data_IF_085649838455
#
_entry.id   IF_085649838455
#
_cell.length_a   1.000
_cell.length_b   1.000
_cell.length_c   1.000
_cell.angle_alpha   90.00
_cell.angle_beta   90.00
_cell.angle_gamma   90.00
#
_symmetry.space_group_name_H-M   'P 1'
#
loop_
_entity.id
_entity.type
_entity.pdbx_description
1 polymer ?
2 non-polymer ?
3 water ?
#
# COMPACT_ATOMS: atom_id res chain seq x y z
N UNK A 2 -11.31 -16.08 -32.35
CA UNK A 2 -11.20 -14.66 -32.62
C UNK A 2 -9.94 -14.05 -32.04
N UNK A 3 -9.58 -12.87 -32.56
CA UNK A 3 -8.32 -12.21 -32.19
C UNK A 3 -8.66 -10.85 -31.60
N UNK A 4 -8.21 -10.65 -30.36
CA UNK A 4 -8.54 -9.49 -29.56
C UNK A 4 -7.41 -8.47 -29.69
N UNK A 5 -7.77 -7.19 -29.69
CA UNK A 5 -6.84 -6.10 -29.94
C UNK A 5 -6.85 -5.14 -28.75
N UNK A 6 -5.71 -5.03 -28.07
CA UNK A 6 -5.63 -4.46 -26.72
C UNK A 6 -4.67 -3.27 -26.74
N UNK A 7 -5.20 -2.08 -26.44
CA UNK A 7 -4.36 -0.89 -26.29
C UNK A 7 -3.64 -0.95 -24.93
N UNK A 8 -2.31 -0.90 -24.97
CA UNK A 8 -1.49 -0.88 -23.76
C UNK A 8 -0.77 0.45 -23.68
N UNK A 9 -1.03 1.21 -22.63
CA UNK A 9 -0.34 2.48 -22.43
C UNK A 9 1.16 2.28 -22.26
N UNK A 10 1.91 3.14 -22.95
CA UNK A 10 3.36 3.10 -22.94
C UNK A 10 3.85 4.53 -22.98
N UNK A 11 4.64 4.93 -21.99
CA UNK A 11 5.09 6.30 -21.92
C UNK A 11 3.92 7.26 -21.97
N UNK A 12 3.99 8.22 -22.90
CA UNK A 12 2.96 9.22 -23.04
C UNK A 12 2.00 8.89 -24.17
N UNK A 13 2.03 7.64 -24.64
CA UNK A 13 1.08 7.15 -25.63
C UNK A 13 0.62 5.73 -25.37
N UNK A 14 0.42 4.96 -26.43
CA UNK A 14 -0.15 3.61 -26.33
C UNK A 14 0.34 2.72 -27.45
N UNK A 15 0.63 1.47 -27.10
CA UNK A 15 0.92 0.43 -28.09
C UNK A 15 -0.32 -0.44 -28.26
N UNK A 16 -0.25 -1.44 -29.15
CA UNK A 16 -1.31 -2.42 -29.35
C UNK A 16 -0.72 -3.82 -29.34
N UNK A 17 -1.53 -4.78 -28.87
CA UNK A 17 -1.19 -6.19 -28.97
C UNK A 17 -2.43 -6.95 -29.45
N UNK A 18 -2.21 -8.03 -30.20
CA UNK A 18 -3.27 -8.83 -30.77
C UNK A 18 -3.15 -10.25 -30.22
N UNK A 19 -4.20 -10.73 -29.55
CA UNK A 19 -4.15 -12.02 -28.88
C UNK A 19 -5.42 -12.78 -29.20
N UNK A 20 -5.31 -14.10 -29.36
CA UNK A 20 -6.49 -14.96 -29.47
C UNK A 20 -7.34 -14.85 -28.21
N UNK A 21 -8.57 -14.35 -28.37
CA UNK A 21 -9.41 -14.03 -27.22
C UNK A 21 -9.61 -15.24 -26.31
N UNK A 22 -9.85 -16.42 -26.90
CA UNK A 22 -10.10 -17.64 -26.11
C UNK A 22 -8.87 -18.13 -25.39
N UNK A 23 -7.77 -17.40 -25.53
CA UNK A 23 -6.51 -17.75 -24.92
C UNK A 23 -6.08 -16.75 -23.85
N UNK A 24 -6.78 -15.63 -23.73
CA UNK A 24 -6.35 -14.56 -22.84
C UNK A 24 -7.52 -14.03 -22.01
N UNK A 25 -7.16 -13.45 -20.86
CA UNK A 25 -8.08 -12.69 -20.03
C UNK A 25 -7.48 -11.31 -19.80
N UNK A 26 -8.30 -10.27 -19.93
CA UNK A 26 -7.87 -8.89 -19.66
C UNK A 26 -8.54 -8.44 -18.37
N UNK A 27 -7.71 -8.24 -17.34
CA UNK A 27 -8.16 -7.78 -16.02
C UNK A 27 -8.02 -6.27 -15.92
N UNK A 28 -9.11 -5.58 -15.60
CA UNK A 28 -9.13 -4.13 -15.43
C UNK A 28 -9.47 -3.75 -13.98
N UNK A 29 -8.86 -2.69 -13.45
CA UNK A 29 -9.32 -2.17 -12.15
C UNK A 29 -10.63 -1.41 -12.29
N UNK A 30 -11.30 -1.26 -11.16
CA UNK A 30 -12.53 -0.47 -11.05
C UNK A 30 -12.16 0.79 -10.25
N UNK A 31 -11.46 1.71 -10.90
CA UNK A 31 -10.73 2.76 -10.20
C UNK A 31 -11.72 3.89 -9.91
N UNK A 32 -12.51 3.70 -8.84
CA UNK A 32 -13.65 4.56 -8.54
C UNK A 32 -13.20 6.00 -8.27
N UNK A 33 -14.03 6.97 -8.62
CA UNK A 33 -13.66 8.37 -8.39
C UNK A 33 -13.94 8.80 -6.95
N UNK A 34 -13.19 9.79 -6.51
CA UNK A 34 -13.33 10.27 -5.14
C UNK A 34 -14.71 10.82 -4.86
N UNK A 35 -15.15 10.66 -3.61
CA UNK A 35 -16.46 11.17 -3.18
C UNK A 35 -16.48 12.68 -3.28
N UNK A 36 -17.67 13.25 -3.54
CA UNK A 36 -17.75 14.69 -3.70
C UNK A 36 -17.45 15.40 -2.38
N UNK A 37 -18.02 14.91 -1.27
CA UNK A 37 -17.83 15.54 0.03
C UNK A 37 -17.07 14.57 0.94
N UNK A 38 -15.74 14.62 0.93
CA UNK A 38 -14.96 13.67 1.76
C UNK A 38 -15.21 13.82 3.25
N UNK A 39 -15.28 15.05 3.77
CA UNK A 39 -15.50 15.22 5.21
C UNK A 39 -16.87 14.72 5.63
N UNK A 40 -17.86 14.76 4.73
CA UNK A 40 -19.18 14.22 5.02
C UNK A 40 -19.20 12.71 4.94
N UNK A 41 -18.38 12.11 4.06
CA UNK A 41 -18.22 10.66 4.07
C UNK A 41 -17.58 10.20 5.38
N UNK A 42 -16.67 10.99 5.95
CA UNK A 42 -16.11 10.65 7.25
C UNK A 42 -17.21 10.60 8.29
N UNK A 43 -18.05 11.65 8.33
CA UNK A 43 -19.10 11.71 9.34
C UNK A 43 -20.13 10.62 9.11
N UNK A 44 -20.49 10.36 7.86
CA UNK A 44 -21.32 9.19 7.55
C UNK A 44 -20.71 7.92 8.15
N UNK A 45 -19.41 7.69 7.90
CA UNK A 45 -18.70 6.54 8.45
C UNK A 45 -18.80 6.47 9.96
N UNK A 46 -18.59 7.59 10.64
CA UNK A 46 -18.59 7.64 12.09
C UNK A 46 -19.97 7.32 12.66
N UNK A 47 -21.03 7.77 11.99
CA UNK A 47 -22.39 7.45 12.43
C UNK A 47 -22.70 5.97 12.24
N UNK A 48 -22.07 5.31 11.26
CA UNK A 48 -22.30 3.91 10.94
C UNK A 48 -21.02 3.10 11.12
N UNK A 49 -20.53 2.97 12.35
CA UNK A 49 -19.26 2.26 12.56
C UNK A 49 -19.42 0.76 12.46
N UNK A 50 -18.31 0.09 12.23
CA UNK A 50 -18.26 -1.33 11.90
C UNK A 50 -17.70 -2.10 13.08
N UNK A 51 -18.52 -2.98 13.66
CA UNK A 51 -18.04 -3.88 14.69
C UNK A 51 -17.82 -3.24 16.03
N UNK A 52 -18.31 -2.03 16.23
CA UNK A 52 -18.09 -1.38 17.51
C UNK A 52 -19.03 -0.20 17.59
N UNK A 53 -19.34 0.19 18.81
CA UNK A 53 -20.25 1.29 19.04
C UNK A 53 -19.67 2.58 18.47
N UNK A 54 -20.51 3.56 18.14
CA UNK A 54 -19.98 4.84 17.69
C UNK A 54 -19.18 5.49 18.81
N UNK A 55 -18.31 6.42 18.42
CA UNK A 55 -17.53 7.16 19.40
C UNK A 55 -18.41 7.82 20.45
N UNK A 56 -19.58 8.32 20.05
CA UNK A 56 -20.51 8.91 21.01
C UNK A 56 -20.73 8.03 22.23
N UNK A 57 -20.62 6.70 22.08
CA UNK A 57 -20.85 5.79 23.22
C UNK A 57 -19.57 5.23 23.83
N UNK A 58 -18.40 5.49 23.25
CA UNK A 58 -17.17 4.90 23.77
C UNK A 58 -16.36 5.82 24.68
N UNK A 59 -16.51 7.14 24.55
CA UNK A 59 -15.50 8.06 25.02
C UNK A 59 -15.96 8.87 26.22
N UNK A 60 -17.20 8.68 26.66
CA UNK A 60 -17.73 9.49 27.75
C UNK A 60 -16.77 9.47 28.94
N UNK A 61 -16.31 10.65 29.35
CA UNK A 61 -15.44 10.76 30.51
C UNK A 61 -13.96 10.62 30.22
N UNK A 62 -13.56 10.25 29.00
CA UNK A 62 -12.13 10.14 28.70
C UNK A 62 -11.48 11.51 28.82
N UNK A 63 -10.25 11.52 29.30
CA UNK A 63 -9.53 12.76 29.53
C UNK A 63 -8.23 12.81 28.78
N UNK A 64 -7.91 11.79 27.99
CA UNK A 64 -6.59 11.77 27.43
C UNK A 64 -6.68 11.00 26.11
N UNK A 65 -7.44 11.54 25.15
CA UNK A 65 -7.64 10.89 23.86
C UNK A 65 -6.48 11.22 22.93
N UNK A 66 -5.93 10.20 22.29
CA UNK A 66 -4.86 10.35 21.31
C UNK A 66 -5.39 9.90 19.95
N UNK A 67 -5.13 10.71 18.92
CA UNK A 67 -5.43 10.39 17.54
C UNK A 67 -4.10 10.22 16.81
N UNK A 68 -3.85 9.03 16.28
CA UNK A 68 -2.65 8.73 15.51
C UNK A 68 -2.86 9.14 14.06
N UNK A 69 -1.87 9.83 13.47
CA UNK A 69 -1.91 10.24 12.07
C UNK A 69 -0.57 9.94 11.39
N UNK A 70 -0.62 9.74 10.07
CA UNK A 70 0.59 9.46 9.31
C UNK A 70 1.47 10.70 9.20
N UNK A 71 2.74 10.50 8.87
CA UNK A 71 3.67 11.61 8.79
C UNK A 71 3.72 12.18 7.37
N UNK A 72 4.55 13.22 7.19
CA UNK A 72 4.70 13.90 5.90
C UNK A 72 5.18 12.92 4.84
N UNK A 73 5.90 11.87 5.22
CA UNK A 73 6.42 10.91 4.24
C UNK A 73 5.31 10.14 3.56
N UNK A 74 4.33 9.65 4.36
CA UNK A 74 3.25 8.80 3.87
C UNK A 74 1.97 9.64 3.73
N UNK A 75 1.83 10.49 2.66
CA UNK A 75 0.72 11.45 2.60
C UNK A 75 -0.64 10.82 2.84
N UNK A 76 -1.27 11.15 3.95
CA UNK A 76 -2.62 10.68 4.26
C UNK A 76 -3.53 11.89 4.39
N UNK A 77 -4.82 11.72 4.16
CA UNK A 77 -5.74 12.86 4.29
C UNK A 77 -6.16 13.09 5.73
N UNK A 78 -5.17 13.18 6.61
CA UNK A 78 -5.43 13.49 8.01
C UNK A 78 -6.24 14.77 8.15
N UNK A 79 -5.93 15.79 7.33
CA UNK A 79 -6.71 17.02 7.38
C UNK A 79 -8.16 16.82 6.99
N UNK A 80 -8.48 15.72 6.32
CA UNK A 80 -9.88 15.40 6.05
C UNK A 80 -10.47 14.53 7.16
N UNK A 81 -9.69 13.57 7.68
CA UNK A 81 -10.25 12.63 8.63
C UNK A 81 -10.40 13.24 10.03
N UNK A 82 -9.42 14.04 10.45
CA UNK A 82 -9.36 14.43 11.85
C UNK A 82 -10.46 15.42 12.26
N UNK A 83 -10.76 16.49 11.50
CA UNK A 83 -11.80 17.47 11.97
C UNK A 83 -13.15 16.83 12.25
N UNK A 84 -13.66 15.92 11.41
CA UNK A 84 -14.91 15.26 11.81
C UNK A 84 -14.77 14.38 13.04
N UNK A 85 -13.56 13.88 13.33
CA UNK A 85 -13.39 13.04 14.51
C UNK A 85 -13.47 13.90 15.76
N UNK A 86 -12.77 15.05 15.76
CA UNK A 86 -12.81 15.94 16.90
C UNK A 86 -14.21 16.51 17.09
N UNK A 87 -14.98 16.66 16.01
CA UNK A 87 -16.36 17.10 16.14
C UNK A 87 -17.19 16.09 16.95
N UNK A 88 -16.96 14.79 16.73
CA UNK A 88 -17.68 13.80 17.52
C UNK A 88 -17.14 13.76 18.94
N UNK A 89 -15.83 13.89 19.11
CA UNK A 89 -15.26 13.92 20.45
C UNK A 89 -15.81 15.12 21.24
N UNK A 90 -15.82 16.31 20.62
CA UNK A 90 -16.45 17.47 21.25
C UNK A 90 -17.93 17.19 21.55
N UNK A 91 -18.66 16.62 20.60
CA UNK A 91 -20.08 16.38 20.78
C UNK A 91 -20.34 15.45 21.96
N UNK A 92 -19.45 14.50 22.20
CA UNK A 92 -19.57 13.56 23.30
C UNK A 92 -18.97 14.11 24.60
N UNK A 93 -18.64 15.40 24.65
CA UNK A 93 -18.18 16.03 25.88
C UNK A 93 -16.68 16.06 26.11
N UNK A 94 -15.87 15.79 25.08
CA UNK A 94 -14.42 15.80 25.21
C UNK A 94 -13.87 17.16 24.78
N UNK A 95 -13.24 17.88 25.71
CA UNK A 95 -12.63 19.15 25.37
C UNK A 95 -11.40 18.94 24.49
N UNK A 96 -11.04 19.98 23.73
CA UNK A 96 -9.86 19.91 22.89
C UNK A 96 -8.58 19.68 23.70
N UNK A 97 -8.57 20.03 24.97
CA UNK A 97 -7.42 19.82 25.84
C UNK A 97 -7.38 18.42 26.41
N UNK A 98 -8.41 17.62 26.13
CA UNK A 98 -8.40 16.19 26.37
C UNK A 98 -8.03 15.41 25.12
N UNK A 99 -7.57 16.10 24.07
CA UNK A 99 -7.26 15.48 22.78
C UNK A 99 -5.82 15.81 22.39
N UNK A 100 -5.12 14.83 21.83
CA UNK A 100 -3.80 15.01 21.25
C UNK A 100 -3.74 14.30 19.92
N UNK A 101 -3.02 14.86 18.98
CA UNK A 101 -2.65 14.17 17.76
C UNK A 101 -1.18 13.82 17.85
N UNK A 102 -0.85 12.56 17.55
CA UNK A 102 0.50 12.06 17.55
C UNK A 102 0.79 11.56 16.13
N UNK A 103 1.93 11.99 15.56
CA UNK A 103 2.34 11.59 14.23
C UNK A 103 3.22 10.35 14.28
N UNK A 104 2.82 9.32 13.53
CA UNK A 104 3.60 8.10 13.45
C UNK A 104 4.84 8.17 12.57
N UNK A 105 5.92 8.73 13.11
CA UNK A 105 7.15 8.92 12.36
C UNK A 105 7.83 7.61 12.00
N UNK A 106 7.78 6.61 12.89
CA UNK A 106 8.70 5.50 12.76
C UNK A 106 10.13 6.04 12.81
N UNK A 107 10.91 5.75 11.78
CA UNK A 107 12.31 6.17 11.76
C UNK A 107 12.51 7.61 11.33
N UNK A 108 11.48 8.27 10.77
CA UNK A 108 11.68 9.51 10.05
C UNK A 108 11.93 10.67 11.00
N UNK A 109 12.43 11.77 10.44
CA UNK A 109 12.82 12.96 11.17
C UNK A 109 11.59 13.69 11.73
N UNK A 110 11.81 14.59 12.68
CA UNK A 110 10.69 15.37 13.19
C UNK A 110 10.10 16.27 12.09
N UNK A 111 8.86 16.68 12.31
CA UNK A 111 8.21 17.61 11.42
C UNK A 111 8.50 19.03 11.86
N UNK A 112 8.56 19.94 10.89
CA UNK A 112 8.46 21.36 11.21
C UNK A 112 7.00 21.70 11.50
N UNK A 113 6.78 22.89 12.04
CA UNK A 113 5.43 23.32 12.35
C UNK A 113 4.57 23.40 11.09
N UNK A 114 5.13 23.94 10.00
CA UNK A 114 4.39 24.03 8.75
C UNK A 114 4.01 22.66 8.23
N UNK A 115 4.92 21.69 8.33
CA UNK A 115 4.59 20.31 7.97
C UNK A 115 3.45 19.78 8.85
N UNK A 116 3.47 20.11 10.13
CA UNK A 116 2.39 19.67 11.00
C UNK A 116 1.05 20.27 10.58
N UNK A 117 1.04 21.57 10.27
CA UNK A 117 -0.20 22.21 9.79
C UNK A 117 -0.64 21.62 8.45
N UNK A 118 0.32 21.28 7.58
CA UNK A 118 0.00 20.51 6.38
C UNK A 118 -0.78 19.24 6.73
N UNK A 119 -0.37 18.53 7.79
CA UNK A 119 -0.92 17.20 8.02
C UNK A 119 -2.32 17.25 8.61
N UNK A 120 -2.59 18.16 9.54
CA UNK A 120 -3.86 18.18 10.26
C UNK A 120 -4.75 19.36 9.90
N UNK A 121 -4.26 20.34 9.13
CA UNK A 121 -4.99 21.56 8.93
C UNK A 121 -4.66 22.58 10.01
N UNK A 122 -4.65 23.87 9.63
CA UNK A 122 -4.26 24.93 10.56
C UNK A 122 -5.22 25.03 11.72
N UNK A 123 -6.52 24.85 11.45
CA UNK A 123 -7.53 24.99 12.49
C UNK A 123 -7.34 23.95 13.59
N UNK A 124 -7.05 22.70 13.20
CA UNK A 124 -6.80 21.67 14.20
C UNK A 124 -5.48 21.92 14.92
N UNK A 125 -4.43 22.28 14.17
CA UNK A 125 -3.13 22.52 14.80
C UNK A 125 -3.21 23.60 15.86
N UNK A 126 -4.06 24.61 15.65
CA UNK A 126 -4.15 25.70 16.62
C UNK A 126 -4.90 25.29 17.88
N UNK A 127 -5.97 24.49 17.76
CA UNK A 127 -6.73 24.16 18.96
C UNK A 127 -6.28 22.87 19.66
N UNK A 128 -5.56 21.96 18.99
CA UNK A 128 -5.17 20.69 19.59
C UNK A 128 -3.66 20.49 19.48
N UNK A 129 -3.05 19.97 20.54
CA UNK A 129 -1.62 19.67 20.54
C UNK A 129 -1.30 18.54 19.56
N UNK A 130 -0.33 18.77 18.68
CA UNK A 130 0.05 17.80 17.66
C UNK A 130 1.53 17.46 17.88
N UNK A 131 1.78 16.22 18.27
CA UNK A 131 3.08 15.79 18.78
C UNK A 131 3.69 14.77 17.83
N UNK A 132 5.00 14.89 17.58
CA UNK A 132 5.71 13.86 16.83
C UNK A 132 6.05 12.67 17.74
N UNK A 133 5.96 11.47 17.17
CA UNK A 133 6.54 10.30 17.80
C UNK A 133 7.96 10.61 18.26
N UNK A 134 8.29 10.23 19.50
CA UNK A 134 9.64 10.31 20.03
C UNK A 134 10.12 8.87 20.22
N UNK A 135 10.90 8.40 19.24
CA UNK A 135 11.34 7.01 19.19
C UNK A 135 12.25 6.64 20.35
N UNK A 136 12.80 7.62 21.07
CA UNK A 136 13.63 7.33 22.23
C UNK A 136 12.87 7.42 23.54
N UNK A 137 11.55 7.58 23.50
CA UNK A 137 10.73 7.73 24.68
C UNK A 137 9.53 6.79 24.59
N UNK A 138 9.83 5.50 24.47
CA UNK A 138 8.82 4.46 24.39
C UNK A 138 8.78 3.63 25.66
N UNK A 139 7.68 2.89 25.81
CA UNK A 139 7.37 2.11 26.99
C UNK A 139 6.88 0.73 26.54
N UNK A 140 7.35 -0.30 27.22
CA UNK A 140 7.12 -1.67 26.80
C UNK A 140 5.75 -2.16 27.26
N UNK A 141 4.97 -2.75 26.35
CA UNK A 141 3.62 -3.14 26.71
C UNK A 141 3.38 -4.61 26.39
N UNK A 142 4.42 -5.31 25.95
CA UNK A 142 4.26 -6.73 25.67
C UNK A 142 5.12 -7.15 24.50
N UNK A 143 5.11 -8.46 24.26
CA UNK A 143 5.84 -9.09 23.17
C UNK A 143 4.87 -10.02 22.43
N UNK A 144 4.88 -9.95 21.10
CA UNK A 144 4.01 -10.75 20.25
C UNK A 144 4.51 -12.19 20.16
N UNK A 145 3.65 -13.07 19.64
CA UNK A 145 3.99 -14.47 19.42
C UNK A 145 5.25 -14.63 18.61
N UNK A 146 5.52 -13.73 17.68
CA UNK A 146 6.70 -13.84 16.83
C UNK A 146 7.92 -13.17 17.46
N UNK A 147 7.81 -12.62 18.66
CA UNK A 147 8.97 -12.09 19.34
C UNK A 147 9.26 -10.61 19.15
N UNK A 148 8.31 -9.86 18.57
CA UNK A 148 8.43 -8.40 18.49
C UNK A 148 8.10 -7.78 19.85
N UNK A 149 9.07 -7.18 20.54
CA UNK A 149 8.73 -6.38 21.71
C UNK A 149 8.05 -5.09 21.25
N UNK A 150 6.88 -4.81 21.82
CA UNK A 150 6.05 -3.68 21.42
C UNK A 150 6.30 -2.57 22.42
N UNK A 151 7.01 -1.53 21.96
CA UNK A 151 7.43 -0.42 22.82
C UNK A 151 6.84 0.85 22.22
N UNK A 152 5.93 1.48 22.95
CA UNK A 152 5.06 2.51 22.41
C UNK A 152 5.44 3.86 23.01
N UNK A 153 5.57 4.87 22.16
CA UNK A 153 5.71 6.27 22.56
C UNK A 153 4.90 6.57 23.83
N UNK A 154 5.57 7.16 24.82
CA UNK A 154 4.94 7.45 26.11
C UNK A 154 3.62 8.22 25.97
N UNK A 155 3.55 9.20 25.06
CA UNK A 155 2.31 9.97 24.94
C UNK A 155 1.14 9.10 24.50
N UNK A 156 1.41 8.09 23.69
CA UNK A 156 0.37 7.11 23.35
C UNK A 156 0.15 6.14 24.51
N UNK A 157 1.23 5.66 25.13
CA UNK A 157 1.12 4.82 26.33
C UNK A 157 0.23 5.49 27.37
N UNK A 158 0.30 6.83 27.48
CA UNK A 158 -0.40 7.52 28.56
C UNK A 158 -1.89 7.63 28.32
N UNK A 159 -2.34 7.36 27.11
CA UNK A 159 -3.69 7.76 26.75
C UNK A 159 -4.69 6.79 27.34
N UNK A 160 -5.90 7.31 27.61
CA UNK A 160 -6.99 6.43 28.00
C UNK A 160 -7.86 6.04 26.81
N UNK A 161 -7.64 6.64 25.65
CA UNK A 161 -8.37 6.29 24.43
C UNK A 161 -7.49 6.60 23.23
N UNK A 162 -7.41 5.67 22.28
CA UNK A 162 -6.50 5.74 21.15
C UNK A 162 -7.30 5.47 19.88
N UNK A 163 -7.39 6.49 19.01
CA UNK A 163 -8.01 6.38 17.70
C UNK A 163 -6.89 6.36 16.65
N UNK A 164 -6.88 5.34 15.79
CA UNK A 164 -5.89 5.26 14.70
C UNK A 164 -6.50 5.72 13.38
N UNK A 165 -5.84 6.66 12.69
CA UNK A 165 -6.26 7.11 11.36
C UNK A 165 -5.13 6.88 10.37
N UNK A 166 -5.49 6.73 9.10
CA UNK A 166 -4.53 6.56 8.04
C UNK A 166 -5.22 6.12 6.76
N UNK A 167 -4.41 5.73 5.77
CA UNK A 167 -4.92 5.20 4.52
C UNK A 167 -5.18 3.71 4.64
N UNK A 168 -6.03 3.22 3.75
CA UNK A 168 -6.28 1.80 3.61
C UNK A 168 -6.15 1.48 2.12
N UNK A 169 -5.04 0.90 1.73
CA UNK A 169 -4.81 0.53 0.34
C UNK A 169 -4.10 -0.81 0.34
N UNK A 170 -3.93 -1.39 -0.86
CA UNK A 170 -3.03 -2.52 -0.99
C UNK A 170 -1.63 -2.11 -0.53
N UNK A 171 -0.96 -3.01 0.17
CA UNK A 171 0.40 -2.78 0.61
C UNK A 171 1.23 -3.99 0.23
N UNK A 172 2.46 -3.74 -0.24
CA UNK A 172 3.24 -4.80 -0.86
C UNK A 172 3.75 -5.83 0.14
N UNK A 173 3.77 -5.49 1.44
CA UNK A 173 4.19 -6.45 2.44
C UNK A 173 3.14 -6.70 3.50
N UNK A 174 2.48 -5.66 4.00
CA UNK A 174 1.47 -5.84 5.02
C UNK A 174 0.15 -6.32 4.45
N UNK A 175 0.06 -6.53 3.13
CA UNK A 175 -1.19 -6.91 2.50
C UNK A 175 -2.09 -5.71 2.24
N UNK A 176 -2.42 -4.98 3.30
CA UNK A 176 -3.10 -3.70 3.24
C UNK A 176 -2.47 -2.80 4.28
N UNK A 177 -2.54 -1.49 4.05
CA UNK A 177 -2.18 -0.50 5.06
C UNK A 177 -3.37 -0.31 5.99
N UNK A 178 -3.21 0.52 7.02
CA UNK A 178 -4.32 0.91 7.86
C UNK A 178 -4.55 -0.02 9.06
N UNK A 179 -5.62 0.30 9.78
CA UNK A 179 -5.90 -0.40 11.02
C UNK A 179 -4.75 -0.20 11.99
N UNK A 180 -4.25 -1.32 12.55
CA UNK A 180 -3.21 -1.28 13.58
C UNK A 180 -1.86 -0.78 13.04
N UNK A 181 -1.66 -0.78 11.72
CA UNK A 181 -0.39 -0.29 11.17
C UNK A 181 -0.14 1.17 11.56
N UNK A 182 -1.19 1.96 11.82
CA UNK A 182 -0.97 3.32 12.31
C UNK A 182 -0.16 3.32 13.60
N UNK A 183 -0.28 2.26 14.41
CA UNK A 183 0.47 2.19 15.66
C UNK A 183 1.79 1.45 15.51
N UNK A 184 1.77 0.28 14.89
CA UNK A 184 3.01 -0.48 14.73
C UNK A 184 3.31 -0.57 13.24
N UNK A 185 4.39 0.04 12.74
CA UNK A 185 5.54 0.61 13.47
C UNK A 185 5.48 2.12 13.78
N UNK A 186 4.46 2.84 13.33
CA UNK A 186 4.46 4.29 13.44
C UNK A 186 4.90 4.92 14.75
N UNK A 187 4.36 4.47 15.89
CA UNK A 187 4.69 5.09 17.17
C UNK A 187 5.42 4.11 18.10
N UNK A 188 6.29 3.29 17.53
CA UNK A 188 7.00 2.31 18.32
C UNK A 188 8.51 2.56 18.27
N UNK A 189 9.23 1.91 19.19
CA UNK A 189 10.66 2.08 19.32
C UNK A 189 11.42 1.37 18.20
N UNK A 190 12.74 1.61 18.18
CA UNK A 190 13.59 1.00 17.16
C UNK A 190 13.59 -0.52 17.26
N UNK A 191 13.65 -1.09 18.48
CA UNK A 191 13.55 -2.53 18.62
C UNK A 191 12.28 -3.07 17.96
N UNK A 192 11.14 -2.44 18.24
CA UNK A 192 9.87 -2.89 17.68
C UNK A 192 9.88 -2.83 16.15
N UNK A 193 10.29 -1.69 15.59
CA UNK A 193 10.30 -1.53 14.13
C UNK A 193 11.23 -2.55 13.48
N UNK A 194 12.45 -2.67 14.02
CA UNK A 194 13.41 -3.63 13.48
C UNK A 194 12.84 -5.06 13.47
N UNK A 195 12.35 -5.54 14.60
CA UNK A 195 11.91 -6.95 14.64
C UNK A 195 10.70 -7.17 13.75
N UNK A 196 9.77 -6.21 13.73
CA UNK A 196 8.63 -6.38 12.83
C UNK A 196 9.04 -6.28 11.37
N UNK A 197 10.02 -5.42 11.07
CA UNK A 197 10.47 -5.26 9.69
C UNK A 197 11.01 -6.57 9.13
N UNK A 198 11.65 -7.39 9.96
CA UNK A 198 12.22 -8.64 9.47
C UNK A 198 11.17 -9.57 8.90
N UNK A 199 9.90 -9.41 9.30
CA UNK A 199 8.84 -10.28 8.80
C UNK A 199 8.50 -10.02 7.34
N UNK A 200 8.96 -8.91 6.76
CA UNK A 200 8.61 -8.60 5.39
C UNK A 200 9.33 -9.50 4.39
N UNK A 201 10.34 -10.25 4.84
CA UNK A 201 11.11 -11.10 3.94
C UNK A 201 10.49 -12.48 3.76
N UNK A 202 9.35 -12.75 4.41
CA UNK A 202 8.68 -14.04 4.37
C UNK A 202 7.78 -14.16 3.15
N UNK A 203 7.48 -15.40 2.78
CA UNK A 203 6.66 -15.65 1.58
C UNK A 203 5.19 -15.28 1.78
N UNK A 204 4.75 -15.12 3.04
CA UNK A 204 3.38 -14.71 3.30
C UNK A 204 3.12 -13.21 3.35
N UNK A 205 4.16 -12.38 3.29
CA UNK A 205 4.01 -10.92 3.32
C UNK A 205 3.85 -10.43 1.89
N UNK A 206 2.61 -10.21 1.48
CA UNK A 206 2.38 -9.87 0.08
C UNK A 206 1.08 -9.07 -0.02
N UNK A 207 0.87 -8.33 -1.11
CA UNK A 207 -0.36 -7.55 -1.26
C UNK A 207 -1.61 -8.41 -1.21
N UNK A 208 -2.65 -7.88 -0.58
CA UNK A 208 -3.96 -8.48 -0.61
C UNK A 208 -4.15 -9.66 0.31
N UNK A 209 -3.14 -9.98 1.14
CA UNK A 209 -3.19 -11.14 2.04
C UNK A 209 -3.10 -10.65 3.48
N UNK A 210 -4.09 -11.03 4.29
CA UNK A 210 -4.12 -10.70 5.71
C UNK A 210 -3.87 -11.95 6.57
N UNK A 211 -4.85 -12.86 6.57
CA UNK A 211 -4.74 -14.09 7.34
C UNK A 211 -3.53 -14.89 6.84
N UNK A 212 -2.60 -15.20 7.75
CA UNK A 212 -1.37 -15.84 7.33
C UNK A 212 -0.37 -14.89 6.70
N UNK A 213 -0.64 -13.61 6.70
CA UNK A 213 0.43 -12.68 6.41
C UNK A 213 1.13 -12.38 7.73
N UNK A 214 2.41 -12.71 7.86
CA UNK A 214 3.05 -12.61 9.19
C UNK A 214 3.38 -11.19 9.60
N UNK A 215 3.65 -10.29 8.65
CA UNK A 215 3.87 -8.91 9.05
C UNK A 215 2.57 -8.27 9.53
N UNK A 216 1.48 -8.49 8.79
CA UNK A 216 0.21 -7.89 9.18
C UNK A 216 -0.30 -8.46 10.50
N UNK A 217 -0.19 -9.78 10.68
CA UNK A 217 -0.63 -10.42 11.92
C UNK A 217 0.18 -9.92 13.09
N UNK A 218 1.47 -9.70 12.88
CA UNK A 218 2.30 -9.16 13.95
C UNK A 218 1.91 -7.72 14.23
N UNK A 219 1.61 -6.94 13.18
CA UNK A 219 1.13 -5.57 13.36
C UNK A 219 -0.15 -5.57 14.19
N UNK A 220 -1.13 -6.37 13.78
CA UNK A 220 -2.41 -6.33 14.49
C UNK A 220 -2.28 -6.87 15.90
N UNK A 221 -1.34 -7.79 16.12
CA UNK A 221 -1.11 -8.28 17.48
C UNK A 221 -0.45 -7.21 18.33
N UNK A 222 0.55 -6.52 17.79
CA UNK A 222 1.17 -5.43 18.53
C UNK A 222 0.21 -4.30 18.81
N UNK A 223 -0.66 -3.98 17.85
CA UNK A 223 -1.66 -2.94 18.06
C UNK A 223 -2.68 -3.31 19.12
N UNK A 224 -2.99 -4.60 19.25
CA UNK A 224 -3.86 -5.08 20.35
C UNK A 224 -3.16 -4.99 21.70
N UNK A 225 -1.87 -5.35 21.76
CA UNK A 225 -1.13 -5.15 23.00
C UNK A 225 -1.13 -3.68 23.40
N UNK A 226 -1.20 -2.78 22.42
CA UNK A 226 -1.21 -1.36 22.71
C UNK A 226 -2.62 -0.79 22.86
N UNK A 227 -3.67 -1.61 22.69
CA UNK A 227 -5.05 -1.23 23.03
C UNK A 227 -5.54 -0.07 22.18
N UNK A 228 -5.35 -0.19 20.87
CA UNK A 228 -5.99 0.72 19.91
C UNK A 228 -7.50 0.50 20.01
N UNK A 229 -8.24 1.56 20.33
CA UNK A 229 -9.68 1.42 20.56
C UNK A 229 -10.50 1.50 19.29
N UNK A 230 -10.05 2.24 18.27
CA UNK A 230 -10.95 2.69 17.23
C UNK A 230 -10.12 3.14 16.03
N UNK A 231 -10.62 2.87 14.82
CA UNK A 231 -9.94 3.33 13.62
C UNK A 231 -10.91 4.16 12.78
N UNK A 232 -10.33 5.07 12.01
CA UNK A 232 -10.99 5.79 10.93
C UNK A 232 -10.00 5.76 9.77
N UNK A 233 -10.34 5.09 8.69
CA UNK A 233 -9.41 4.86 7.61
C UNK A 233 -10.02 5.36 6.32
N UNK A 234 -9.19 5.99 5.48
CA UNK A 234 -9.60 6.47 4.17
C UNK A 234 -9.17 5.45 3.11
N UNK A 235 -10.14 4.86 2.44
CA UNK A 235 -9.90 3.99 1.29
C UNK A 235 -9.60 4.88 0.07
N UNK A 236 -8.45 4.69 -0.54
CA UNK A 236 -7.95 5.63 -1.55
C UNK A 236 -8.00 4.96 -2.93
N UNK A 237 -8.34 5.75 -3.96
CA UNK A 237 -8.16 5.28 -5.32
C UNK A 237 -6.72 5.51 -5.77
N UNK A 238 -6.42 5.15 -7.02
CA UNK A 238 -5.10 5.33 -7.61
C UNK A 238 -4.68 6.79 -7.72
N UNK A 239 -5.60 7.72 -7.62
CA UNK A 239 -5.28 9.13 -7.59
C UNK A 239 -5.16 9.66 -6.16
N UNK A 240 -5.14 8.76 -5.19
CA UNK A 240 -5.05 9.05 -3.77
C UNK A 240 -6.22 9.87 -3.26
N UNK A 241 -7.37 9.78 -3.90
CA UNK A 241 -8.56 10.45 -3.40
C UNK A 241 -9.43 9.47 -2.61
N UNK A 242 -10.11 9.99 -1.60
CA UNK A 242 -10.98 9.19 -0.74
C UNK A 242 -12.20 8.71 -1.53
N UNK A 243 -12.36 7.40 -1.61
CA UNK A 243 -13.58 6.84 -2.18
C UNK A 243 -14.54 6.31 -1.12
N UNK A 244 -14.07 6.07 0.11
CA UNK A 244 -14.87 5.56 1.22
C UNK A 244 -14.09 5.71 2.51
N UNK A 245 -14.80 5.93 3.60
CA UNK A 245 -14.18 5.92 4.94
C UNK A 245 -14.79 4.77 5.73
N UNK A 246 -13.95 3.98 6.40
CA UNK A 246 -14.38 2.92 7.31
C UNK A 246 -13.97 3.28 8.72
N UNK A 247 -14.91 3.17 9.65
CA UNK A 247 -14.67 3.52 11.04
C UNK A 247 -15.11 2.37 11.95
N UNK A 248 -14.45 2.28 13.11
CA UNK A 248 -14.92 1.33 14.12
C UNK A 248 -13.86 0.39 14.63
N UNK A 249 -14.18 -0.90 14.65
CA UNK A 249 -13.30 -1.89 15.27
C UNK A 249 -11.99 -2.00 14.49
N UNK A 250 -10.84 -1.98 15.15
CA UNK A 250 -9.57 -1.98 14.41
C UNK A 250 -9.39 -3.18 13.49
N UNK A 251 -10.13 -4.26 13.70
CA UNK A 251 -10.10 -5.43 12.82
C UNK A 251 -11.29 -5.43 11.84
N UNK A 252 -12.51 -5.31 12.35
CA UNK A 252 -13.67 -5.46 11.47
C UNK A 252 -13.81 -4.30 10.51
N UNK A 253 -13.54 -3.07 10.97
CA UNK A 253 -13.60 -1.94 10.04
C UNK A 253 -12.51 -2.06 8.99
N UNK A 254 -11.32 -2.54 9.38
CA UNK A 254 -10.26 -2.69 8.41
C UNK A 254 -10.62 -3.75 7.37
N UNK A 255 -11.24 -4.85 7.80
CA UNK A 255 -11.60 -5.91 6.87
C UNK A 255 -12.61 -5.45 5.85
N UNK A 256 -13.58 -4.63 6.28
CA UNK A 256 -14.55 -4.10 5.33
C UNK A 256 -13.90 -3.11 4.38
N UNK A 257 -12.93 -2.32 4.86
CA UNK A 257 -12.17 -1.48 3.95
C UNK A 257 -11.36 -2.29 2.97
N UNK A 258 -10.77 -3.40 3.44
CA UNK A 258 -10.01 -4.25 2.55
C UNK A 258 -10.88 -4.85 1.45
N UNK A 259 -12.17 -5.07 1.72
CA UNK A 259 -13.01 -5.59 0.64
C UNK A 259 -13.41 -4.50 -0.35
N UNK A 260 -13.49 -3.25 0.09
CA UNK A 260 -13.73 -2.19 -0.88
C UNK A 260 -12.52 -2.00 -1.79
N UNK A 261 -11.32 -2.00 -1.21
CA UNK A 261 -10.10 -2.05 -2.02
C UNK A 261 -10.12 -3.23 -2.99
N UNK A 262 -10.53 -4.42 -2.50
CA UNK A 262 -10.49 -5.62 -3.34
C UNK A 262 -11.46 -5.51 -4.51
N UNK A 263 -12.65 -4.97 -4.25
CA UNK A 263 -13.61 -4.74 -5.32
C UNK A 263 -13.02 -3.85 -6.42
N UNK A 264 -12.22 -2.84 -6.03
CA UNK A 264 -11.55 -1.98 -7.00
C UNK A 264 -10.39 -2.67 -7.72
N UNK A 265 -9.50 -3.38 -7.02
CA UNK A 265 -8.21 -3.70 -7.59
C UNK A 265 -7.79 -5.16 -7.52
N UNK A 266 -8.36 -5.96 -6.63
CA UNK A 266 -8.04 -7.39 -6.61
C UNK A 266 -8.89 -8.09 -7.67
N UNK A 267 -8.28 -9.02 -8.38
CA UNK A 267 -8.96 -9.68 -9.50
C UNK A 267 -8.54 -11.15 -9.46
N UNK A 268 -9.43 -12.00 -8.93
CA UNK A 268 -9.10 -13.38 -8.62
C UNK A 268 -9.11 -14.22 -9.90
N UNK A 269 -8.02 -14.93 -10.15
CA UNK A 269 -7.88 -15.78 -11.33
C UNK A 269 -7.86 -17.25 -10.92
N UNK A 270 -8.34 -18.16 -11.77
CA UNK A 270 -8.32 -19.59 -11.41
C UNK A 270 -6.94 -20.09 -11.03
N UNK A 271 -5.95 -19.80 -11.86
CA UNK A 271 -4.61 -20.36 -11.73
C UNK A 271 -3.62 -19.35 -12.28
N UNK A 272 -2.36 -19.53 -11.91
CA UNK A 272 -1.32 -18.67 -12.46
C UNK A 272 -1.17 -18.94 -13.95
N UNK A 273 -1.15 -17.87 -14.76
CA UNK A 273 -1.15 -17.99 -16.20
C UNK A 273 0.28 -18.17 -16.73
N UNK A 274 0.39 -18.46 -18.03
CA UNK A 274 1.69 -18.73 -18.64
C UNK A 274 2.39 -17.45 -19.07
N UNK A 275 1.70 -16.61 -19.83
CA UNK A 275 2.19 -15.30 -20.26
C UNK A 275 1.38 -14.24 -19.52
N UNK A 276 2.06 -13.32 -18.86
CA UNK A 276 1.43 -12.12 -18.30
C UNK A 276 1.94 -10.92 -19.06
N UNK A 277 1.03 -10.20 -19.70
CA UNK A 277 1.36 -8.97 -20.41
C UNK A 277 0.96 -7.81 -19.52
N UNK A 278 1.93 -7.00 -19.10
CA UNK A 278 1.70 -5.99 -18.07
C UNK A 278 2.14 -4.62 -18.58
N UNK A 279 1.20 -3.69 -18.61
CA UNK A 279 1.51 -2.29 -18.79
C UNK A 279 1.46 -1.58 -17.44
N UNK A 280 2.30 -0.56 -17.28
CA UNK A 280 2.25 0.23 -16.07
C UNK A 280 1.14 1.27 -16.08
N UNK A 281 0.43 1.43 -17.20
CA UNK A 281 -0.58 2.46 -17.30
C UNK A 281 -0.08 3.81 -17.78
N UNK A 282 1.11 3.86 -18.37
CA UNK A 282 1.60 5.08 -18.98
C UNK A 282 2.40 5.96 -18.03
N UNK A 283 3.05 6.95 -18.62
CA UNK A 283 3.80 7.96 -17.86
C UNK A 283 2.85 8.70 -16.92
N UNK A 284 3.28 9.00 -15.68
CA UNK A 284 4.56 8.76 -15.01
C UNK A 284 4.65 7.44 -14.22
N UNK A 285 3.63 6.59 -14.29
CA UNK A 285 3.74 5.31 -13.61
C UNK A 285 4.88 4.46 -14.19
N UNK A 286 5.28 4.68 -15.44
CA UNK A 286 6.46 4.01 -15.99
C UNK A 286 7.64 4.98 -16.15
N UNK A 287 7.72 6.00 -15.28
CA UNK A 287 8.74 7.05 -15.49
C UNK A 287 10.16 6.49 -15.31
N UNK A 288 10.32 5.44 -14.51
CA UNK A 288 11.60 4.77 -14.38
C UNK A 288 11.34 3.34 -13.93
N UNK A 289 12.37 2.48 -13.99
CA UNK A 289 12.17 1.05 -13.74
C UNK A 289 11.75 0.78 -12.31
N UNK A 290 12.30 1.54 -11.36
CA UNK A 290 11.91 1.41 -9.96
C UNK A 290 10.40 1.55 -9.78
N UNK A 291 9.79 2.57 -10.43
CA UNK A 291 8.35 2.75 -10.37
C UNK A 291 7.62 1.67 -11.16
N UNK A 292 8.21 1.19 -12.24
CA UNK A 292 7.58 0.15 -13.02
C UNK A 292 7.61 -1.18 -12.30
N UNK A 293 8.56 -1.37 -11.37
CA UNK A 293 8.56 -2.57 -10.56
C UNK A 293 7.20 -2.78 -9.88
N UNK A 294 6.42 -1.71 -9.68
CA UNK A 294 5.18 -1.89 -8.94
C UNK A 294 4.17 -2.70 -9.76
N UNK A 295 3.97 -2.37 -11.04
CA UNK A 295 3.20 -3.25 -11.91
C UNK A 295 3.78 -4.66 -12.01
N UNK A 296 5.11 -4.78 -11.90
CA UNK A 296 5.75 -6.08 -12.03
C UNK A 296 5.54 -6.91 -10.78
N UNK A 297 5.65 -6.28 -9.60
CA UNK A 297 5.32 -6.96 -8.36
C UNK A 297 3.90 -7.52 -8.39
N UNK A 298 2.93 -6.69 -8.77
CA UNK A 298 1.56 -7.17 -8.88
C UNK A 298 1.45 -8.32 -9.88
N UNK A 299 2.21 -8.25 -10.97
CA UNK A 299 2.02 -9.21 -12.05
C UNK A 299 2.63 -10.57 -11.74
N UNK A 300 3.67 -10.62 -10.90
CA UNK A 300 4.42 -11.85 -10.68
C UNK A 300 3.78 -12.77 -9.66
N UNK A 301 2.70 -12.33 -9.00
CA UNK A 301 1.94 -13.30 -8.23
C UNK A 301 1.09 -14.18 -9.13
N UNK A 302 0.98 -13.82 -10.41
CA UNK A 302 0.09 -14.46 -11.37
C UNK A 302 0.80 -15.10 -12.56
N UNK A 303 2.12 -15.28 -12.51
CA UNK A 303 2.84 -15.96 -13.58
C UNK A 303 3.30 -17.32 -13.06
N UNK A 304 3.16 -18.34 -13.91
CA UNK A 304 3.56 -19.68 -13.53
C UNK A 304 5.08 -19.77 -13.43
N UNK A 305 5.57 -20.70 -12.60
CA UNK A 305 6.98 -21.03 -12.65
C UNK A 305 7.31 -21.54 -14.04
N UNK A 306 8.23 -20.85 -14.72
CA UNK A 306 8.50 -21.09 -16.12
C UNK A 306 7.75 -20.21 -17.08
N UNK A 307 6.95 -19.26 -16.58
CA UNK A 307 6.18 -18.37 -17.41
C UNK A 307 7.00 -17.20 -17.93
N UNK A 308 6.31 -16.31 -18.62
CA UNK A 308 6.93 -15.15 -19.26
C UNK A 308 6.12 -13.91 -18.94
N UNK A 309 6.77 -12.90 -18.36
CA UNK A 309 6.17 -11.58 -18.16
C UNK A 309 6.64 -10.67 -19.28
N UNK A 310 5.73 -9.90 -19.82
CA UNK A 310 6.06 -8.88 -20.82
C UNK A 310 5.72 -7.56 -20.17
N UNK A 311 6.74 -6.87 -19.67
CA UNK A 311 6.56 -5.59 -18.96
C UNK A 311 6.66 -4.44 -19.97
N UNK A 312 5.57 -3.71 -20.13
CA UNK A 312 5.46 -2.60 -21.08
C UNK A 312 5.64 -1.30 -20.29
N UNK A 313 6.84 -0.75 -20.30
CA UNK A 313 7.15 0.39 -19.44
C UNK A 313 8.26 1.23 -20.06
N UNK A 314 7.96 2.49 -20.37
CA UNK A 314 8.90 3.33 -21.11
C UNK A 314 10.21 3.54 -20.35
N UNK A 315 10.12 3.82 -19.03
CA UNK A 315 11.28 4.15 -18.21
C UNK A 315 12.05 5.33 -18.79
N UNK A 316 11.29 6.32 -19.29
CA UNK A 316 11.81 7.61 -19.75
C UNK A 316 13.03 8.08 -19.01
N UNK A 317 13.00 8.12 -17.68
CA UNK A 317 14.04 8.70 -16.85
C UNK A 317 14.99 7.65 -16.25
N UNK A 318 15.01 6.44 -16.80
CA UNK A 318 16.02 5.46 -16.43
C UNK A 318 15.61 4.40 -15.43
N UNK A 319 16.57 3.93 -14.62
CA UNK A 319 16.31 2.83 -13.71
C UNK A 319 15.70 3.25 -12.39
N UNK A 320 15.82 4.52 -12.00
CA UNK A 320 15.12 4.98 -10.83
C UNK A 320 16.01 5.10 -9.62
N UNK A 321 15.46 4.77 -8.45
CA UNK A 321 16.14 5.03 -7.19
C UNK A 321 17.50 4.34 -7.13
N UNK A 322 18.48 5.06 -6.57
CA UNK A 322 19.90 4.73 -6.68
C UNK A 322 20.22 3.31 -6.20
N UNK A 323 19.72 2.93 -5.02
CA UNK A 323 20.00 1.59 -4.52
C UNK A 323 19.39 0.52 -5.44
N UNK A 324 18.11 0.67 -5.76
CA UNK A 324 17.48 -0.28 -6.67
C UNK A 324 18.26 -0.41 -7.99
N UNK A 325 18.70 0.71 -8.56
CA UNK A 325 19.43 0.67 -9.83
C UNK A 325 20.78 -0.01 -9.66
N UNK A 326 21.54 0.35 -8.63
CA UNK A 326 22.83 -0.30 -8.38
C UNK A 326 22.69 -1.81 -8.26
N UNK A 327 21.70 -2.28 -7.49
CA UNK A 327 21.50 -3.71 -7.37
C UNK A 327 21.17 -4.35 -8.71
N UNK A 328 20.39 -3.66 -9.54
CA UNK A 328 19.97 -4.27 -10.80
C UNK A 328 21.12 -4.36 -11.80
N UNK A 329 22.09 -3.44 -11.72
CA UNK A 329 23.20 -3.45 -12.68
C UNK A 329 24.36 -4.21 -12.06
N UNK A 330 24.08 -4.97 -10.99
CA UNK A 330 25.14 -5.69 -10.28
C UNK A 330 26.33 -4.77 -10.02
N UNK A 331 26.05 -3.61 -9.44
CA UNK A 331 27.08 -2.64 -9.14
C UNK A 331 28.22 -3.27 -8.33
N UNK A 332 29.43 -2.81 -8.60
CA UNK A 332 30.65 -3.34 -7.96
C UNK A 332 31.18 -2.36 -6.92
N UNK A 346 16.33 0.41 3.26
CA UNK A 346 16.88 -0.23 2.07
C UNK A 346 15.79 -0.77 1.15
N UNK A 347 14.72 0.01 0.98
CA UNK A 347 13.58 -0.42 0.16
C UNK A 347 13.99 -0.79 -1.26
N UNK A 348 14.85 0.03 -1.90
CA UNK A 348 15.18 -0.23 -3.29
C UNK A 348 15.88 -1.55 -3.52
N UNK A 349 16.80 -1.92 -2.62
CA UNK A 349 17.57 -3.15 -2.78
C UNK A 349 16.65 -4.38 -2.72
N UNK A 350 15.67 -4.36 -1.82
CA UNK A 350 14.72 -5.46 -1.73
C UNK A 350 13.90 -5.58 -3.02
N UNK A 351 13.38 -4.45 -3.51
CA UNK A 351 12.56 -4.48 -4.72
C UNK A 351 13.35 -4.98 -5.92
N UNK A 352 14.67 -4.75 -5.91
CA UNK A 352 15.50 -5.32 -6.97
C UNK A 352 15.69 -6.83 -6.78
N UNK A 353 15.90 -7.28 -5.54
CA UNK A 353 15.99 -8.71 -5.30
C UNK A 353 14.67 -9.41 -5.59
N UNK A 354 13.54 -8.74 -5.31
CA UNK A 354 12.23 -9.22 -5.75
C UNK A 354 12.23 -9.47 -7.25
N UNK A 355 12.79 -8.53 -8.03
CA UNK A 355 12.85 -8.75 -9.47
C UNK A 355 13.74 -9.94 -9.79
N UNK A 356 14.88 -10.05 -9.11
CA UNK A 356 15.78 -11.18 -9.39
C UNK A 356 15.12 -12.52 -9.11
N UNK A 357 14.43 -12.64 -7.96
CA UNK A 357 13.77 -13.90 -7.62
C UNK A 357 12.75 -14.29 -8.70
N UNK A 358 12.00 -13.31 -9.23
CA UNK A 358 11.07 -13.61 -10.31
C UNK A 358 11.80 -14.12 -11.55
N UNK A 359 12.98 -13.56 -11.82
CA UNK A 359 13.71 -13.95 -13.02
C UNK A 359 14.26 -15.38 -12.88
N UNK A 360 14.51 -15.83 -11.65
CA UNK A 360 14.84 -17.23 -11.45
C UNK A 360 13.67 -18.16 -11.75
N UNK A 361 12.45 -17.65 -11.63
CA UNK A 361 11.26 -18.46 -11.82
C UNK A 361 10.72 -18.39 -13.24
N UNK A 362 11.00 -17.30 -13.94
CA UNK A 362 10.31 -16.98 -15.18
C UNK A 362 11.20 -16.06 -15.98
N UNK A 363 10.74 -15.76 -17.19
CA UNK A 363 11.38 -14.80 -18.07
C UNK A 363 10.60 -13.50 -18.00
N UNK A 364 11.30 -12.38 -18.12
CA UNK A 364 10.63 -11.08 -18.23
C UNK A 364 11.13 -10.33 -19.45
N UNK A 365 10.21 -9.99 -20.35
CA UNK A 365 10.49 -9.10 -21.46
C UNK A 365 10.30 -7.65 -21.01
N UNK A 366 11.20 -6.77 -21.44
CA UNK A 366 11.11 -5.35 -21.16
C UNK A 366 10.89 -4.61 -22.47
N UNK A 367 9.72 -4.01 -22.61
CA UNK A 367 9.44 -3.06 -23.69
C UNK A 367 9.63 -1.68 -23.09
N UNK A 368 10.70 -0.99 -23.49
CA UNK A 368 11.08 0.25 -22.84
C UNK A 368 11.90 1.12 -23.78
N UNK A 369 12.30 2.28 -23.25
CA UNK A 369 13.23 3.14 -23.96
C UNK A 369 14.66 2.64 -23.88
N UNK A 370 14.94 1.64 -23.04
CA UNK A 370 16.29 1.08 -22.98
C UNK A 370 16.60 0.33 -24.27
N UNK A 371 17.89 0.27 -24.61
CA UNK A 371 18.30 -0.48 -25.78
C UNK A 371 18.63 -1.91 -25.38
N UNK A 372 18.92 -2.74 -26.40
CA UNK A 372 19.04 -4.18 -26.17
C UNK A 372 20.14 -4.50 -25.17
N UNK A 373 21.32 -3.90 -25.34
CA UNK A 373 22.43 -4.15 -24.42
C UNK A 373 22.02 -3.95 -22.97
N UNK A 374 21.48 -2.76 -22.66
CA UNK A 374 21.10 -2.46 -21.28
C UNK A 374 19.94 -3.34 -20.82
N UNK A 375 18.98 -3.59 -21.71
CA UNK A 375 17.82 -4.41 -21.35
C UNK A 375 18.27 -5.81 -20.95
N UNK A 376 19.25 -6.37 -21.66
CA UNK A 376 19.75 -7.69 -21.32
C UNK A 376 20.84 -7.68 -20.27
N UNK A 377 21.55 -6.56 -20.09
CA UNK A 377 22.41 -6.44 -18.92
C UNK A 377 21.63 -6.71 -17.62
N UNK A 378 20.44 -6.13 -17.50
CA UNK A 378 19.71 -6.20 -16.22
C UNK A 378 18.84 -7.45 -16.18
N UNK A 379 19.01 -8.32 -17.19
CA UNK A 379 18.55 -9.71 -17.24
C UNK A 379 17.12 -9.86 -17.74
N UNK A 380 16.62 -8.92 -18.55
CA UNK A 380 15.31 -9.00 -19.19
C UNK A 380 15.49 -9.46 -20.63
N UNK A 381 14.42 -9.96 -21.23
CA UNK A 381 14.46 -10.19 -22.66
C UNK A 381 14.14 -8.88 -23.35
N UNK A 382 14.67 -8.72 -24.55
CA UNK A 382 14.45 -7.52 -25.34
C UNK A 382 13.47 -7.78 -26.47
N UNK A 383 12.63 -6.78 -26.75
CA UNK A 383 11.74 -6.80 -27.89
C UNK A 383 11.40 -5.35 -28.20
N UNK A 384 11.22 -5.04 -29.47
CA UNK A 384 10.92 -3.67 -29.84
C UNK A 384 9.47 -3.30 -29.54
N UNK A 385 8.54 -4.23 -29.67
CA UNK A 385 7.13 -3.99 -29.40
C UNK A 385 6.58 -5.09 -28.52
N UNK A 386 5.41 -4.86 -27.91
CA UNK A 386 4.74 -5.95 -27.19
C UNK A 386 4.40 -7.13 -28.07
N UNK A 387 3.99 -6.89 -29.32
CA UNK A 387 3.66 -7.99 -30.21
C UNK A 387 4.85 -8.90 -30.43
N UNK A 388 6.04 -8.32 -30.66
CA UNK A 388 7.22 -9.10 -31.00
C UNK A 388 7.57 -10.03 -29.84
N UNK A 389 7.39 -9.54 -28.61
CA UNK A 389 7.67 -10.31 -27.41
C UNK A 389 6.65 -11.42 -27.24
N UNK A 390 5.37 -11.09 -27.43
CA UNK A 390 4.33 -12.10 -27.30
C UNK A 390 4.49 -13.18 -28.37
N UNK A 391 4.51 -12.76 -29.65
CA UNK A 391 4.67 -13.71 -30.75
C UNK A 391 5.88 -14.61 -30.55
N UNK A 392 6.92 -14.12 -29.89
CA UNK A 392 8.08 -14.97 -29.66
C UNK A 392 7.79 -16.01 -28.59
N UNK A 393 7.24 -15.60 -27.45
CA UNK A 393 7.07 -16.51 -26.32
C UNK A 393 5.80 -17.35 -26.40
N UNK A 394 4.79 -16.88 -27.13
CA UNK A 394 3.62 -17.71 -27.41
C UNK A 394 4.06 -19.03 -28.05
N UNK A 395 5.20 -19.01 -28.77
CA UNK A 395 5.72 -20.20 -29.39
C UNK A 395 6.30 -21.18 -28.37
N UNK A 396 6.79 -20.68 -27.25
CA UNK A 396 7.45 -21.53 -26.26
C UNK A 396 6.49 -22.24 -25.32
N UNK A 397 5.18 -22.20 -25.58
CA UNK A 397 4.17 -22.74 -24.66
C UNK A 397 3.07 -23.43 -25.44
N UNK A 398 2.33 -24.31 -24.75
CA UNK A 398 1.34 -25.21 -25.36
C UNK A 398 -0.05 -24.82 -24.92
N UNK A 399 -0.84 -24.27 -25.85
CA UNK A 399 -2.16 -23.68 -25.58
C UNK A 399 -2.09 -22.87 -24.30
N UNK A 400 -1.38 -21.74 -24.30
CA UNK A 400 -1.07 -21.07 -23.04
C UNK A 400 -2.23 -20.26 -22.51
N UNK A 401 -2.25 -20.06 -21.21
CA UNK A 401 -3.12 -19.07 -20.62
C UNK A 401 -2.36 -17.74 -20.59
N UNK A 402 -2.96 -16.71 -21.18
CA UNK A 402 -2.36 -15.38 -21.29
C UNK A 402 -3.18 -14.40 -20.46
N UNK A 403 -2.55 -13.79 -19.48
CA UNK A 403 -3.17 -12.75 -18.67
C UNK A 403 -2.69 -11.38 -19.13
N UNK A 404 -3.62 -10.43 -19.28
CA UNK A 404 -3.29 -9.08 -19.71
C UNK A 404 -3.68 -8.09 -18.61
N UNK A 405 -2.68 -7.36 -18.10
CA UNK A 405 -2.89 -6.30 -17.11
C UNK A 405 -2.56 -4.94 -17.70
N UNK A 406 -3.55 -4.22 -18.24
CA UNK A 406 -3.28 -2.88 -18.78
C UNK A 406 -3.06 -1.82 -17.72
N UNK A 407 -3.36 -2.10 -16.45
CA UNK A 407 -3.08 -1.17 -15.36
C UNK A 407 -2.46 -1.95 -14.21
N UNK A 408 -1.33 -2.57 -14.53
CA UNK A 408 -0.66 -3.46 -13.59
C UNK A 408 -0.20 -2.73 -12.33
N UNK A 409 0.11 -1.43 -12.42
CA UNK A 409 0.59 -0.74 -11.22
C UNK A 409 -0.47 -0.71 -10.11
N UNK A 410 -1.74 -0.77 -10.47
CA UNK A 410 -2.80 -0.74 -9.48
C UNK A 410 -3.68 -1.99 -9.45
N UNK A 411 -3.43 -2.97 -10.29
CA UNK A 411 -4.30 -4.13 -10.45
C UNK A 411 -3.58 -5.36 -9.91
N UNK A 412 -4.18 -6.02 -8.91
CA UNK A 412 -3.54 -7.18 -8.29
C UNK A 412 -4.30 -8.43 -8.70
N UNK A 413 -3.77 -9.22 -9.64
CA UNK A 413 -4.29 -10.57 -9.83
C UNK A 413 -3.96 -11.41 -8.62
N UNK A 414 -4.88 -12.31 -8.30
CA UNK A 414 -4.83 -13.04 -7.03
C UNK A 414 -5.36 -14.45 -7.26
N UNK A 415 -4.58 -15.43 -6.85
CA UNK A 415 -4.99 -16.83 -6.92
C UNK A 415 -5.64 -17.33 -5.64
X LIG B 1 12.39 7.10 -7.86
X LIG C 1 -21.02 -3.74 19.19
#
# INVERSE_FOLDING_TARGET
MGYKEISLKYGKGAVDVKIDENMCTVLYPEDLPGVEDPMAEVSRSLKDPIGKAPLSDLVKGKKDVVILASDITRPSPSHILIPPITDELNRAGISDDSIKIVFGLGYHRKHTDDEKKTLVGEEVFNRIKCIDHDIDDCVYVGTTKRGTPVEVFREVYNADFIIATGNLELHYKAGYSGGHKALLPGVCSKNTIEKNHALMFSEGAMPGKIDGNPMREDIEEGGKLARVDFIVNAVLNSHKEIVKVVSGDPIKAHREGAKYIDKMYKRVIPEKADIVVASCGGYPKDINLYQAQKGLDNAQYSVKDGGTIILVAECREGLGEKLFSDWMVNSSSVDEPLKWIKEEFRLGAHKAAVICEVLKRADIYLISSFDRSLTEKIFFKYAKTPQDALDEAIKKYHDPKILVLPYANSTLPYVEEASWSHPQFEK
CL CL
CL CL
#
